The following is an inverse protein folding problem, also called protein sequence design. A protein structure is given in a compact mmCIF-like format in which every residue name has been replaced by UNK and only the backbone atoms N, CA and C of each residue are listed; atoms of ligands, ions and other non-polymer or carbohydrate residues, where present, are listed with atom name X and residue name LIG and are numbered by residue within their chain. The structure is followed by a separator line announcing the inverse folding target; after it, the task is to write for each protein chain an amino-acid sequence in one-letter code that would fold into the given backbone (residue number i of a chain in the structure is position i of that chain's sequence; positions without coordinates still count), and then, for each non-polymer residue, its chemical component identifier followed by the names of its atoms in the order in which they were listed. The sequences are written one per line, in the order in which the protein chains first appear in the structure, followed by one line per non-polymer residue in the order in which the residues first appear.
data_IF_992189176462
#
_entry.id   IF_992189176462
#
_cell.length_a   1.000
_cell.length_b   1.000
_cell.length_c   1.000
_cell.angle_alpha   90.00
_cell.angle_beta   90.00
_cell.angle_gamma   90.00
#
_symmetry.space_group_name_H-M   'P 1'
#
loop_
_entity.id
_entity.type
_entity.pdbx_description
1 polymer ?
#
# COMPACT_ATOMS: atom_id res chain seq x y z
N UNK A 1 9.47 -22.77 -6.19
CA UNK A 1 8.14 -21.94 -6.68
C UNK A 1 9.75 -20.80 -6.73
N UNK A 2 9.26 -19.93 -7.93
CA UNK A 2 10.39 -18.58 -8.52
C UNK A 2 9.39 -17.84 -6.92
N UNK A 3 10.48 -17.32 -6.27
CA UNK A 3 9.90 -15.82 -5.36
C UNK A 3 10.41 -14.63 -6.05
N UNK A 4 9.85 -13.95 -6.68
CA UNK A 4 10.56 -12.51 -7.32
C UNK A 4 10.64 -11.84 -6.20
N UNK A 5 11.69 -10.85 -5.98
CA UNK A 5 11.41 -10.14 -5.20
C UNK A 5 10.98 -8.67 -5.09
N UNK A 6 9.97 -8.01 -5.58
CA UNK A 6 9.07 -6.49 -5.77
C UNK A 6 10.05 -5.91 -5.73
N UNK A 7 10.53 -4.91 -6.78
CA UNK A 7 11.41 -3.76 -6.93
C UNK A 7 11.43 -2.73 -5.89
N UNK A 8 9.65 -2.32 -5.99
CA UNK A 8 9.42 -1.38 -5.13
C UNK A 8 8.30 -1.90 -4.70
N UNK A 9 8.01 -1.56 -3.48
CA UNK A 9 6.30 -2.04 -2.76
C UNK A 9 6.06 -0.02 -2.60
N UNK A 10 4.78 0.17 -2.45
CA UNK A 10 3.90 1.00 -1.90
C UNK A 10 2.97 0.50 -0.66
N UNK A 11 3.31 0.99 0.42
CA UNK A 11 2.47 0.50 1.61
C UNK A 11 0.91 2.24 2.23
N UNK A 12 -0.05 1.71 2.24
CA UNK A 12 -1.08 2.72 2.18
C UNK A 12 -1.52 1.96 3.63
N UNK A 13 -1.60 3.35 4.72
CA UNK A 13 -2.19 2.89 5.97
C UNK A 13 -3.15 4.22 6.41
N UNK A 14 -4.27 3.96 6.84
CA UNK A 14 -5.30 4.77 7.05
C UNK A 14 -5.62 4.75 8.63
N UNK A 15 -4.90 4.20 9.32
CA UNK A 15 -5.21 4.50 10.93
C UNK A 15 -3.79 4.93 11.53
N UNK A 16 -4.00 5.32 13.04
CA UNK A 16 -2.79 5.30 14.11
C UNK A 16 -1.92 3.59 14.18
N UNK A 17 -3.09 2.86 14.17
CA UNK A 17 -2.83 1.39 14.26
C UNK A 17 -1.79 0.78 12.69
N UNK A 18 -2.07 0.62 11.73
CA UNK A 18 -1.66 0.84 10.17
C UNK A 18 -0.49 1.59 10.13
N UNK A 19 0.20 2.93 10.87
CA UNK A 19 1.14 3.68 11.01
C UNK A 19 2.21 3.01 11.55
N UNK A 20 1.71 2.11 13.14
CA UNK A 20 2.73 1.75 13.71
C UNK A 20 2.61 0.78 13.08
N UNK A 21 2.22 -0.37 11.89
CA UNK A 21 2.14 -1.47 11.76
C UNK A 21 3.64 -1.37 10.63
N UNK A 22 3.22 -0.19 10.04
CA UNK A 22 3.61 0.60 8.80
C UNK A 22 5.33 0.80 9.23
N UNK A 23 5.21 1.58 9.87
CA UNK A 23 6.51 1.53 10.61
C UNK A 23 7.73 0.34 11.01
N UNK A 24 7.05 -0.50 11.55
CA UNK A 24 7.60 -1.84 11.84
C UNK A 24 7.95 -2.45 10.26
N UNK A 25 7.07 -2.37 9.14
CA UNK A 25 7.69 -3.14 8.20
C UNK A 25 8.28 -2.76 7.14
N UNK A 26 8.48 -1.13 7.38
CA UNK A 26 9.71 -0.15 6.54
C UNK A 26 10.84 -0.60 7.73
N UNK A 27 11.09 -1.04 8.81
CA UNK A 27 12.35 -1.40 9.42
C UNK A 27 13.17 -2.99 8.53
N UNK A 28 11.76 -3.60 8.20
CA UNK A 28 12.53 -4.60 7.30
C UNK A 28 12.34 -4.87 5.43
N UNK A 29 11.61 -4.08 5.46
CA UNK A 29 11.32 -3.82 4.04
C UNK A 29 11.57 -2.70 3.23
N UNK A 30 11.71 -2.37 2.15
CA UNK A 30 12.24 -1.03 0.67
C UNK A 30 10.58 -0.95 0.86
N UNK A 31 9.75 -0.26 1.95
CA UNK A 31 8.77 0.56 1.23
C UNK A 31 8.70 1.94 1.32
N UNK A 32 7.59 2.49 0.23
CA UNK A 32 7.40 4.14 0.14
C UNK A 32 6.15 3.80 0.86
N UNK A 33 5.72 4.53 1.96
CA UNK A 33 4.91 4.71 3.02
C UNK A 33 3.39 5.91 2.74
N UNK A 34 2.75 5.43 2.26
CA UNK A 34 1.68 6.55 2.20
C UNK A 34 0.62 6.70 3.48
N UNK A 35 0.45 7.76 4.20
CA UNK A 35 -0.70 8.22 4.65
C UNK A 35 -1.75 9.00 4.81
N UNK A 36 -2.60 9.51 5.33
CA UNK A 36 -3.12 10.65 5.18
C UNK A 36 -2.71 12.00 6.16
N UNK A 37 -2.63 13.10 5.78
CA UNK A 37 -1.94 14.52 6.21
C UNK A 37 -2.63 14.37 7.79
N UNK A 38 -3.77 13.60 8.23
CA UNK A 38 -3.59 14.27 9.46
C UNK A 38 -2.86 13.18 10.49
N UNK A 39 -2.51 11.98 9.72
CA UNK A 39 -1.58 10.53 10.59
C UNK A 39 0.18 10.59 9.78
N UNK A 40 0.39 12.21 9.33
CA UNK A 40 1.64 12.15 8.50
C UNK A 40 2.78 11.91 9.56
N UNK A 41 3.59 11.38 9.68
CA UNK A 41 4.70 10.92 10.31
C UNK A 41 5.81 11.22 9.58
N UNK A 42 7.11 11.33 9.89
CA UNK A 42 8.96 11.21 9.35
C UNK A 42 9.06 10.07 8.87
N UNK A 43 9.18 9.89 7.04
CA UNK A 43 8.88 9.16 6.20
C UNK A 43 8.23 8.44 5.51
N UNK A 44 7.17 9.14 5.75
CA UNK A 44 5.72 9.27 5.05
C UNK A 44 5.41 9.85 4.29
N UNK A 45 4.74 9.87 2.80
CA UNK A 45 4.18 10.78 1.83
C UNK A 45 2.40 10.94 2.09
N UNK A 46 1.80 12.19 1.78
CA UNK A 46 0.36 11.95 2.08
C UNK A 46 -0.04 11.74 0.76
N UNK A 47 -1.29 11.27 0.86
CA UNK A 47 -2.23 10.58 -0.62
C UNK A 47 -2.39 12.24 -1.21
N UNK A 48 -1.17 12.14 -2.00
CA UNK A 48 -1.73 13.44 -3.26
C UNK A 48 -2.93 13.48 -3.94
N UNK A 49 -4.12 14.21 -3.78
CA UNK A 49 -5.26 14.15 -4.27
C UNK A 49 -6.52 12.99 -3.82
N UNK A 50 -5.77 12.56 -2.49
CA UNK A 50 -6.72 11.39 -1.84
C UNK A 50 -6.32 10.34 -2.09
N UNK A 51 -6.63 8.84 -1.01
CA UNK A 51 -6.05 7.90 -1.25
C UNK A 51 -6.82 7.61 -2.16
N UNK A 52 -7.65 7.50 -3.09
CA UNK A 52 -8.14 6.48 -4.21
C UNK A 52 -7.26 7.11 -5.31
N UNK A 53 -6.58 7.99 -5.54
CA UNK A 53 -5.67 8.63 -6.51
C UNK A 53 -4.53 7.77 -6.09
N UNK A 54 -4.19 8.55 -5.05
CA UNK A 54 -2.41 8.50 -4.57
C UNK A 54 -2.39 5.93 -4.58
N UNK A 55 -3.55 5.22 -4.52
CA UNK A 55 -3.31 4.54 -4.76
C UNK A 55 -3.38 3.48 -5.90
N UNK A 56 -4.12 4.54 -6.96
CA UNK A 56 -4.58 4.45 -8.57
C UNK A 56 -2.85 4.70 -9.33
N UNK A 57 -2.34 5.82 -8.80
CA UNK A 57 -0.45 6.17 -8.63
C UNK A 57 0.21 5.01 -8.69
N UNK A 58 0.15 4.50 -7.32
CA UNK A 58 0.75 3.33 -7.36
C UNK A 58 0.48 1.96 -7.73
N UNK A 59 -0.66 1.90 -8.31
CA UNK A 59 -1.26 0.17 -9.16
C UNK A 59 -0.17 0.49 -10.41
N UNK A 60 0.03 1.46 -10.99
CA UNK A 60 0.59 2.09 -11.95
C UNK A 60 2.24 1.84 -11.83
N UNK A 61 2.69 2.55 -10.91
CA UNK A 61 4.22 2.80 -10.67
C UNK A 61 5.03 1.80 -9.45
N UNK A 62 4.15 0.98 -9.19
CA UNK A 62 4.88 0.50 -8.11
C UNK A 62 4.69 -1.20 -8.59
N UNK A 63 5.58 -2.17 -8.13
CA UNK A 63 5.55 -3.92 -8.29
C UNK A 63 4.95 -4.28 -7.46
N UNK A 64 4.75 -3.76 -6.38
CA UNK A 64 3.52 -4.32 -5.33
C UNK A 64 3.17 -3.47 -4.19
N UNK A 65 1.94 -3.68 -3.89
CA UNK A 65 0.96 -2.86 -3.33
C UNK A 65 0.81 -3.64 -1.73
N UNK A 66 1.00 -2.74 -0.34
CA UNK A 66 0.43 -3.42 0.79
C UNK A 66 -0.82 -2.43 1.24
N UNK A 67 -1.63 -2.66 1.77
CA UNK A 67 -2.99 -1.80 2.14
C UNK A 67 -2.93 -2.54 3.45
N UNK A 68 -2.60 -1.76 4.97
CA UNK A 68 -2.86 -1.61 5.93
C UNK A 68 -4.58 -1.57 6.53
N UNK A 69 -5.88 -2.30 6.68
CA UNK A 69 -6.60 -1.59 6.92
C UNK A 69 -7.44 -2.72 6.47
N UNK A 70 -9.08 -2.23 5.96
CA UNK A 70 -10.23 -3.02 5.47
C UNK A 70 -9.99 -3.29 3.97
N UNK A 71 -10.55 -4.26 3.79
CA UNK A 71 -10.03 -5.07 2.12
C UNK A 71 -10.81 -4.51 1.43
N UNK A 72 -12.08 -4.15 1.67
CA UNK A 72 -13.26 -3.74 0.71
C UNK A 72 -12.67 -2.36 0.33
N UNK A 73 -11.91 -1.35 0.67
CA UNK A 73 -11.14 0.02 0.37
C UNK A 73 -10.52 -0.67 -0.59
N UNK A 74 -9.35 -1.17 0.07
CA UNK A 74 -8.33 -1.43 -1.70
C UNK A 74 -9.30 -2.08 -2.62
N UNK A 75 -10.33 -3.10 -2.22
CA UNK A 75 -10.81 -3.78 -3.69
C UNK A 75 -11.76 -2.78 -4.19
N UNK A 76 -12.26 -1.84 -3.48
CA UNK A 76 -13.28 -1.04 -4.72
C UNK A 76 -12.48 -0.24 -5.32
N UNK A 77 -11.68 0.12 -5.01
CA UNK A 77 -10.54 1.09 -5.19
C UNK A 77 -9.63 0.63 -6.54
N UNK A 78 -8.97 -0.59 -6.40
CA UNK A 78 -8.17 -1.42 -7.19
C UNK A 78 -9.42 -2.05 -8.46
N UNK A 79 -10.23 -2.50 -8.42
CA UNK A 79 -11.11 -3.30 -9.28
C UNK A 79 -11.06 -3.20 -10.60
N UNK A 80 -11.39 -1.58 -10.94
CA UNK A 80 -11.39 -1.02 -11.86
C UNK A 80 -10.16 -1.03 -12.90
N UNK A 81 -9.00 -0.99 -11.90
CA UNK A 81 -7.44 -1.07 -12.42
C UNK A 81 -7.43 -2.40 -13.40
N UNK A 82 -7.45 -3.60 -12.57
CA UNK A 82 -7.21 -4.96 -12.76
C UNK A 82 -7.06 -5.13 -14.20
N UNK A 83 -6.26 -5.12 -14.79
CA UNK A 83 -6.04 -5.53 -16.32
C UNK A 83 -5.33 -7.04 -16.90
N UNK A 84 -4.07 -7.04 -16.37
CA UNK A 84 -3.53 -8.46 -16.64
C UNK A 84 -2.32 -9.28 -15.65
N UNK A 85 -2.99 -10.53 -15.50
CA UNK A 85 -2.31 -11.07 -14.23
C UNK A 85 -0.56 -10.94 -14.11
N UNK A 86 0.16 -10.38 -15.57
CA UNK A 86 1.38 -10.65 -15.59
C UNK A 86 1.79 -9.49 -15.68
N UNK A 87 1.33 -8.61 -15.85
CA UNK A 87 2.07 -7.27 -15.66
C UNK A 87 1.45 -6.51 -13.86
N UNK A 88 0.20 -6.86 -13.34
CA UNK A 88 -0.57 -5.89 -12.16
C UNK A 88 0.18 -6.21 -11.29
N UNK A 89 0.49 -5.38 -10.75
CA UNK A 89 1.33 -5.23 -9.01
C UNK A 89 0.52 -6.45 -7.92
N UNK A 90 1.44 -7.20 -7.65
CA UNK A 90 1.04 -7.75 -6.33
C UNK A 90 0.34 -6.59 -5.42
N UNK A 91 -0.56 -7.63 -4.71
CA UNK A 91 -1.51 -6.33 -3.79
C UNK A 91 -2.12 -7.61 -2.89
N UNK A 92 -1.42 -7.03 -1.40
CA UNK A 92 -1.55 -7.59 -0.39
C UNK A 92 -2.53 -6.81 0.65
N UNK A 93 -3.13 -7.50 1.36
CA UNK A 93 -4.56 -6.28 2.35
C UNK A 93 -3.82 -6.92 3.60
N UNK A 94 -3.74 -6.33 4.57
CA UNK A 94 -3.49 -6.80 6.09
C UNK A 94 -4.21 -5.67 7.08
N UNK A 95 -5.02 -6.68 7.84
CA UNK A 95 -5.67 -5.45 9.49
C UNK A 95 -4.35 -4.92 9.86
N UNK A 96 -4.70 -3.82 10.29
CA UNK A 96 -3.51 -3.07 11.38
C UNK A 96 -2.99 -4.11 12.90
N UNK A 97 -3.75 -5.09 13.19
CA UNK A 97 -2.97 -6.06 13.99
C UNK A 97 -2.05 -7.23 13.10
N UNK A 98 -1.98 -7.01 11.81
CA UNK A 98 -0.69 -7.81 11.08
C UNK A 98 -1.23 -9.19 11.21
N UNK A 99 -2.76 -9.54 11.25
CA UNK A 99 -3.42 -10.87 10.84
C UNK A 99 -4.05 -11.68 9.47
#
# INVERSE_FOLDING_TARGET
MNTVKPESIALFCLTPGGVRLAKRLAAMLPLTCFTSEKLLEEGFLPFENGFASAAREAFSSYSALIFIGATGIAVRVLAPLVNDKFSDPAVVVIDERGQ
#
